data_IF_434340470802
#
_entry.id   IF_434340470802
#
_cell.length_a   1.000
_cell.length_b   1.000
_cell.length_c   1.000
_cell.angle_alpha   90.00
_cell.angle_beta   90.00
_cell.angle_gamma   90.00
#
_symmetry.space_group_name_H-M   'P 1'
#
loop_
_entity.id
_entity.type
_entity.pdbx_description
1 polymer ?
#
# COMPACT_ATOMS: atom_id res chain seq x y z
N UNK A 1 7.47 6.73 9.91
CA UNK A 1 6.61 6.52 8.46
C UNK A 1 7.13 5.31 7.55
N UNK A 2 6.64 4.46 6.74
CA UNK A 2 7.18 3.57 6.02
C UNK A 2 8.41 3.62 5.19
N UNK A 3 8.96 2.70 4.91
CA UNK A 3 10.26 2.99 3.73
C UNK A 3 9.69 2.63 2.28
N UNK A 4 9.92 3.19 1.40
CA UNK A 4 9.10 3.39 -0.03
C UNK A 4 9.92 2.04 -0.48
N UNK A 5 11.39 2.11 -0.34
CA UNK A 5 12.31 0.81 -0.84
C UNK A 5 11.82 -0.45 -0.43
N UNK A 6 11.72 -0.58 0.98
CA UNK A 6 11.03 -1.87 1.45
C UNK A 6 9.79 -2.07 0.61
N UNK A 7 8.93 -1.21 0.61
CA UNK A 7 7.32 -1.32 -0.01
C UNK A 7 7.33 -2.08 -1.12
N UNK A 8 8.10 -1.87 -2.11
CA UNK A 8 8.41 -2.25 -3.54
C UNK A 8 9.26 -3.40 -3.73
N UNK A 9 10.03 -3.97 -2.41
CA UNK A 9 10.06 -5.02 -2.54
C UNK A 9 9.57 -6.06 -2.36
N UNK A 10 8.50 -5.69 -0.70
CA UNK A 10 7.78 -6.64 -0.40
C UNK A 10 6.41 -7.01 -1.98
N UNK A 11 6.22 -5.99 -2.45
CA UNK A 11 5.19 -5.87 -3.04
C UNK A 11 5.67 -6.96 -4.25
N UNK A 12 7.17 -6.73 -5.05
CA UNK A 12 7.48 -7.47 -6.35
C UNK A 12 7.99 -8.86 -5.57
N UNK A 13 8.51 -9.11 -4.41
CA UNK A 13 8.78 -10.45 -4.03
C UNK A 13 7.85 -11.16 -3.28
N UNK A 14 7.04 -10.80 -3.18
CA UNK A 14 5.50 -11.44 -2.06
C UNK A 14 4.44 -11.43 -3.00
N UNK A 15 3.81 -10.67 -3.59
CA UNK A 15 2.48 -10.11 -4.27
C UNK A 15 2.69 -10.79 -5.65
N UNK A 16 3.63 -10.14 -6.24
CA UNK A 16 3.44 -10.20 -7.40
C UNK A 16 4.53 -11.63 -7.91
N UNK A 17 5.18 -12.04 -7.12
CA UNK A 17 4.49 -13.58 -7.47
C UNK A 17 4.39 -14.54 -7.50
N UNK A 18 3.02 -14.13 -7.16
CA UNK A 18 2.00 -15.14 -6.84
C UNK A 18 1.07 -14.88 -8.12
N UNK A 19 0.26 -15.93 -8.83
CA UNK A 19 -0.37 -16.42 -10.06
C UNK A 19 -1.09 -15.22 -10.42
N UNK A 20 -1.29 -14.91 -11.64
CA UNK A 20 -1.43 -13.71 -12.50
C UNK A 20 -3.27 -14.08 -12.08
N UNK A 21 -3.83 -14.44 -11.66
CA UNK A 21 -5.11 -14.37 -11.77
C UNK A 21 -5.79 -14.58 -10.44
N UNK A 22 -4.83 -14.57 -9.62
CA UNK A 22 -5.35 -14.36 -7.77
C UNK A 22 -5.45 -12.83 -7.94
N UNK A 23 -6.98 -12.92 -7.30
CA UNK A 23 -8.31 -11.87 -6.69
C UNK A 23 -6.75 -10.95 -5.91
N UNK A 24 -6.88 -9.79 -5.13
CA UNK A 24 -5.95 -8.55 -4.82
C UNK A 24 -7.53 -7.97 -3.99
N UNK A 25 -7.25 -7.84 -2.79
CA UNK A 25 -8.67 -7.36 -1.21
C UNK A 25 -8.00 -6.35 -1.24
N UNK A 26 -7.75 -4.84 -1.48
CA UNK A 26 -7.34 -4.15 -0.76
C UNK A 26 -7.88 -3.70 0.32
N UNK A 27 -7.27 -2.91 1.40
CA UNK A 27 -7.39 -2.73 2.70
C UNK A 27 -8.64 -1.16 2.63
N UNK A 28 -8.06 -0.29 1.49
CA UNK A 28 -8.78 0.88 1.49
C UNK A 28 -8.98 1.33 0.12
N UNK A 29 -10.50 1.41 -0.34
CA UNK A 29 -10.15 2.15 -1.72
C UNK A 29 -10.96 3.58 -1.71
N UNK A 30 -10.57 4.74 -2.38
CA UNK A 30 -11.37 5.83 -2.53
C UNK A 30 -12.04 5.93 -3.54
N UNK A 31 -11.69 4.78 -4.84
CA UNK A 31 -12.65 5.12 -6.29
C UNK A 31 -13.62 4.05 -6.17
N UNK A 32 -13.55 3.68 -5.41
CA UNK A 32 -15.03 2.51 -5.42
C UNK A 32 -14.92 0.97 -5.99
N UNK A 33 -13.35 0.92 -6.31
CA UNK A 33 -13.14 -0.19 -7.13
C UNK A 33 -12.90 -1.53 -5.44
N UNK A 34 -13.59 -3.24 -6.00
CA UNK A 34 -13.59 -3.97 -4.74
C UNK A 34 -12.40 -5.15 -4.94
N UNK A 35 -12.09 -4.86 -6.07
CA UNK A 35 -10.93 -5.85 -6.10
C UNK A 35 -10.38 -5.32 -7.38
N UNK A 36 -8.92 -6.21 -7.94
CA UNK A 36 -8.09 -5.89 -8.70
C UNK A 36 -7.29 -7.61 -8.64
N UNK A 37 -6.46 -7.98 -9.87
CA UNK A 37 -5.70 -9.55 -9.91
C UNK A 37 -4.22 -8.63 -9.70
N UNK A 38 -3.37 -9.96 -9.41
CA UNK A 38 -1.82 -10.16 -9.88
C UNK A 38 -1.75 -9.13 -10.80
N UNK A 39 -1.66 -10.13 -12.15
CA UNK A 39 -2.05 -9.12 -13.23
C UNK A 39 -2.11 -7.83 -13.80
N UNK A 40 -3.40 -7.20 -13.48
CA UNK A 40 -3.90 -6.16 -13.59
C UNK A 40 -2.39 -4.82 -12.71
N UNK A 41 -2.62 -5.58 -11.68
CA UNK A 41 -1.51 -4.58 -10.83
C UNK A 41 0.11 -4.83 -10.91
N UNK A 42 0.52 -5.34 -11.57
CA UNK A 42 1.90 -5.77 -12.39
C UNK A 42 2.23 -5.39 -13.48
N UNK A 43 1.01 -5.16 -14.57
CA UNK A 43 1.27 -4.24 -15.56
C UNK A 43 0.51 -2.90 -15.94
N UNK A 44 -0.20 -2.64 -15.06
CA UNK A 44 -1.34 -1.10 -15.03
C UNK A 44 -0.96 -0.48 -13.91
N UNK A 45 -0.76 -0.78 -12.71
CA UNK A 45 -0.52 -0.16 -11.93
C UNK A 45 0.96 1.19 -11.82
N UNK A 46 0.02 2.08 -11.84
CA UNK A 46 0.61 3.21 -12.23
C UNK A 46 2.35 3.74 -11.72
N UNK A 47 2.27 2.92 -10.60
CA UNK A 47 3.57 3.35 -9.39
C UNK A 47 4.46 1.94 -9.65
N UNK A 48 3.60 1.00 -9.24
CA UNK A 48 4.84 -0.08 -9.24
C UNK A 48 4.99 -0.83 -10.72
N UNK A 49 4.60 -0.43 -11.63
CA UNK A 49 5.70 -0.64 -13.21
C UNK A 49 6.72 0.27 -13.16
N UNK A 50 6.87 1.47 -12.20
CA UNK A 50 8.14 1.98 -12.79
C UNK A 50 9.04 1.27 -12.09
N UNK A 51 10.67 1.58 -12.65
CA UNK A 51 11.78 0.83 -11.50
C UNK A 51 11.69 1.93 -10.06
N UNK A 52 12.33 0.67 -9.16
CA UNK A 52 12.50 0.68 -7.68
C UNK A 52 12.88 2.20 -7.62
N UNK A 53 13.97 2.74 -8.04
CA UNK A 53 14.41 3.83 -8.17
C UNK A 53 13.09 4.82 -8.30
N UNK A 54 12.41 5.34 -9.16
CA UNK A 54 11.94 5.82 -9.55
C UNK A 54 10.37 6.56 -8.56
N UNK A 55 10.22 4.33 -8.10
CA UNK A 55 9.03 4.37 -7.36
C UNK A 55 9.56 5.39 -5.58
N UNK A 56 10.58 4.89 -5.23
CA UNK A 56 10.91 5.23 -4.42
C UNK A 56 11.09 7.13 -4.13
N UNK A 57 11.80 7.26 -5.81
CA UNK A 57 11.55 9.24 -5.37
C UNK A 57 10.10 9.61 -5.52
N UNK A 58 9.26 9.14 -6.50
CA UNK A 58 8.27 9.53 -6.13
C UNK A 58 7.32 8.89 -4.99
N UNK A 59 7.12 8.80 -3.65
CA UNK A 59 6.85 8.24 -2.94
C UNK A 59 7.52 9.40 -2.29
N UNK A 60 8.74 9.39 -2.03
CA UNK A 60 9.41 10.61 -1.22
C UNK A 60 8.83 12.00 -1.46
N UNK A 61 8.51 12.34 -2.93
CA UNK A 61 8.08 13.48 -2.83
C UNK A 61 6.66 14.03 -2.95
N UNK A 62 5.51 12.79 -2.75
CA UNK A 62 4.60 13.23 -2.33
C UNK A 62 4.07 14.01 -1.27
N UNK A 63 3.53 15.40 -1.51
CA UNK A 63 2.86 16.08 -0.77
C UNK A 63 1.37 15.80 0.09
N UNK A 64 1.43 14.74 1.37
CA UNK A 64 0.20 14.34 1.30
C UNK A 64 0.38 15.27 2.74
N UNK A 65 -1.09 15.51 3.26
CA UNK A 65 -1.80 15.87 4.64
C UNK A 65 -1.12 14.82 5.85
N UNK A 66 -0.72 15.11 6.70
CA UNK A 66 -0.33 14.34 8.11
C UNK A 66 -1.97 14.05 8.44
N UNK A 67 -1.92 12.48 8.85
CA UNK A 67 -2.91 11.50 8.35
C UNK A 67 -3.57 11.72 9.74
N UNK A 68 -5.28 12.24 9.32
CA UNK A 68 -6.32 13.12 10.30
C UNK A 68 -6.42 11.83 11.85
N UNK A 69 -6.23 10.71 11.96
CA UNK A 69 -6.65 9.73 13.28
C UNK A 69 -5.47 9.16 13.80
N UNK A 70 -4.08 9.38 12.68
CA UNK A 70 -2.40 8.78 12.98
C UNK A 70 -2.24 8.52 14.84
N UNK A 71 -2.84 9.78 15.44
CA UNK A 71 -2.23 9.95 16.49
C UNK A 71 -3.25 9.07 17.73
N UNK A 72 -4.30 8.73 17.04
CA UNK A 72 -5.29 8.29 17.81
C UNK A 72 -5.25 6.66 17.60
N UNK A 73 -5.40 6.61 16.19
CA UNK A 73 -5.45 5.03 16.20
C UNK A 73 -4.44 4.17 16.60
N UNK A 74 -3.15 4.89 15.61
CA UNK A 74 -1.43 4.02 16.16
C UNK A 74 -1.54 3.73 17.56
N UNK A 75 -1.97 4.28 18.40
CA UNK A 75 -2.02 3.78 19.86
C UNK A 75 -2.80 3.18 20.30
N UNK A 76 -4.34 3.28 19.93
CA UNK A 76 -5.42 2.00 20.05
C UNK A 76 -4.74 0.89 19.27
N UNK A 77 -4.35 0.57 18.18
CA UNK A 77 -4.17 -0.52 17.40
C UNK A 77 -3.18 -1.29 17.93
N UNK A 78 -2.14 -0.87 18.64
CA UNK A 78 -1.04 -1.27 19.73
C UNK A 78 -1.38 -1.82 20.52
N UNK A 79 -2.86 -1.48 21.44
CA UNK A 79 -3.33 -1.95 22.19
C UNK A 79 -4.64 -3.02 21.83
N UNK A 80 -4.69 -4.05 20.54
CA UNK A 80 -5.72 -4.52 19.80
C UNK A 80 -7.17 -3.67 19.94
N UNK A 81 -7.22 -2.37 19.91
CA UNK A 81 -8.27 -1.31 20.31
C UNK A 81 -8.94 -1.04 21.95
N UNK A 82 -7.67 -1.80 22.93
CA UNK A 82 -7.99 -1.51 24.00
C UNK A 82 -8.15 -0.37 24.72
N UNK A 83 -9.30 0.18 25.50
CA UNK A 83 -9.36 1.61 26.25
C UNK A 83 -10.06 2.31 25.50
N UNK A 84 -10.12 2.25 23.72
CA UNK A 84 -10.80 3.47 23.45
C UNK A 84 -12.35 2.81 23.11
N UNK A 85 -12.99 3.18 24.11
CA UNK A 85 -14.67 3.18 23.96
C UNK A 85 -15.31 4.40 24.16
#
# INVERSE_FOLDING_TARGET
MGNPSTLYDSIHNKIFSLPDDYLIYVGHNYDGIMQTTVWEEKTLNPRLTKSKEEFVLFMKDMKLQYPKQIDVAVPANMKDGKGHE
#
